data_IF_035991962642
#
_entry.id   IF_035991962642
#
_cell.length_a   1.000
_cell.length_b   1.000
_cell.length_c   1.000
_cell.angle_alpha   90.00
_cell.angle_beta   90.00
_cell.angle_gamma   90.00
#
_symmetry.space_group_name_H-M   'P 1'
#
loop_
_entity.id
_entity.type
_entity.pdbx_description
1 polymer ?
#
# COMPACT_ATOMS: atom_id res chain seq x y z
N UNK A 1 11.94 -2.39 -12.55
CA UNK A 1 10.67 -2.01 -13.22
C UNK A 1 9.98 -1.21 -12.27
N UNK A 2 9.15 0.12 -13.16
CA UNK A 2 8.53 1.33 -13.20
C UNK A 2 7.42 1.32 -13.05
N UNK A 3 6.96 0.18 -12.94
CA UNK A 3 5.15 -0.47 -13.62
C UNK A 3 4.31 0.76 -12.48
N UNK A 4 3.92 1.00 -10.91
CA UNK A 4 3.51 1.30 -10.36
C UNK A 4 3.42 3.06 -10.38
N UNK A 5 4.64 3.83 -11.46
CA UNK A 5 4.81 4.97 -11.21
C UNK A 5 3.63 5.63 -12.27
N UNK A 6 4.30 4.77 -13.40
CA UNK A 6 3.15 5.00 -14.76
C UNK A 6 1.56 5.41 -14.77
N UNK A 7 0.89 4.73 -13.29
CA UNK A 7 -0.36 5.42 -13.40
C UNK A 7 -0.41 6.51 -12.39
N UNK A 8 -0.84 7.70 -12.99
CA UNK A 8 -1.21 9.06 -12.83
C UNK A 8 -2.36 9.07 -11.79
N UNK A 9 -2.12 9.58 -10.29
CA UNK A 9 -3.11 9.53 -9.42
C UNK A 9 -4.66 9.80 -9.82
N UNK A 10 -4.58 10.26 -11.07
CA UNK A 10 -5.81 10.19 -11.21
C UNK A 10 -6.59 9.58 -11.82
N UNK A 11 -5.50 8.34 -12.79
CA UNK A 11 -6.63 7.59 -13.05
C UNK A 11 -6.68 6.34 -12.01
N UNK A 12 -5.74 6.33 -10.99
CA UNK A 12 -5.94 5.47 -9.80
C UNK A 12 -7.29 5.70 -9.05
N UNK A 13 -7.32 7.20 -8.81
CA UNK A 13 -8.69 7.65 -8.34
C UNK A 13 -10.11 7.28 -9.11
N UNK A 14 -9.68 7.11 -10.43
CA UNK A 14 -10.83 6.73 -11.93
C UNK A 14 -11.14 5.02 -11.40
N UNK A 15 -9.75 4.75 -10.73
CA UNK A 15 -10.15 3.05 -11.08
C UNK A 15 -11.01 3.17 -10.03
N UNK A 16 -10.45 3.76 -8.81
CA UNK A 16 -11.58 3.35 -7.04
C UNK A 16 -13.01 4.12 -7.41
N UNK A 17 -13.28 4.50 -7.81
CA UNK A 17 -14.55 5.73 -8.01
C UNK A 17 -15.46 4.33 -9.04
N UNK A 18 -14.77 3.51 -10.33
CA UNK A 18 -15.48 2.58 -10.93
C UNK A 18 -15.25 1.41 -10.02
N UNK A 19 -14.88 0.64 -9.45
CA UNK A 19 -14.95 0.09 -8.74
C UNK A 19 -15.41 -0.80 -7.38
N UNK A 20 -15.94 1.23 -6.95
CA UNK A 20 -17.05 0.86 -5.80
C UNK A 20 -18.16 1.81 -6.48
N UNK A 21 -18.48 1.61 -7.76
CA UNK A 21 -19.74 2.41 -8.36
C UNK A 21 -20.84 1.67 -7.70
N UNK A 22 -22.20 2.20 -7.35
CA UNK A 22 -23.32 2.08 -6.59
C UNK A 22 -24.09 0.88 -7.88
N UNK A 23 -24.22 -0.23 -7.64
CA UNK A 23 -25.12 -1.16 -8.39
C UNK A 23 -24.26 -1.96 -9.72
N UNK A 24 -23.11 -0.87 -9.71
CA UNK A 24 -22.18 -1.75 -11.04
C UNK A 24 -20.96 -2.16 -10.85
N UNK A 25 -20.57 -1.48 -9.62
CA UNK A 25 -18.85 -1.89 -9.13
C UNK A 25 -18.78 -3.28 -9.00
N UNK A 26 -17.46 -3.97 -8.89
CA UNK A 26 -17.07 -4.94 -8.59
C UNK A 26 -17.05 -5.26 -7.11
N UNK A 27 -16.56 -4.32 -6.48
CA UNK A 27 -16.22 -3.90 -5.04
C UNK A 27 -17.84 -4.05 -4.17
N UNK A 28 -18.88 -2.99 -4.49
CA UNK A 28 -20.21 -2.95 -4.61
C UNK A 28 -20.76 -4.11 -4.61
N UNK A 29 -20.79 -5.06 -5.61
CA UNK A 29 -21.60 -6.30 -5.91
C UNK A 29 -21.30 -7.51 -4.74
N UNK A 30 -19.91 -7.35 -4.63
CA UNK A 30 -19.17 -8.42 -3.22
C UNK A 30 -19.69 -7.78 -1.80
N UNK A 31 -19.89 -6.36 -2.14
CA UNK A 31 -20.31 -6.06 -0.85
C UNK A 31 -22.01 -6.37 -0.50
N UNK A 32 -22.86 -6.14 -1.81
CA UNK A 32 -24.04 -6.89 -1.58
C UNK A 32 -24.68 -7.93 -1.21
N UNK A 33 -23.32 -9.13 -1.83
CA UNK A 33 -23.44 -10.52 -1.97
C UNK A 33 -23.11 -10.71 -0.04
N UNK A 34 -22.91 -9.90 0.56
CA UNK A 34 -22.74 -10.17 2.26
C UNK A 34 -23.69 -9.33 2.85
N UNK A 35 -24.63 -8.57 2.00
CA UNK A 35 -25.83 -7.77 2.55
C UNK A 35 -25.47 -6.62 2.89
N UNK A 36 -24.52 -5.85 2.98
CA UNK A 36 -24.01 -4.60 2.71
C UNK A 36 -24.52 -4.00 1.44
N UNK A 37 -25.18 -2.66 1.30
CA UNK A 37 -25.11 -1.81 0.58
C UNK A 37 -24.49 -0.64 -0.01
N UNK A 38 -23.74 -0.66 -0.30
CA UNK A 38 -22.74 0.31 -0.64
C UNK A 38 -23.16 1.24 -1.66
N UNK A 39 -23.26 2.72 -0.88
CA UNK A 39 -24.00 3.71 -2.08
C UNK A 39 -23.02 5.10 -1.25
N UNK A 40 -21.76 5.34 -1.70
CA UNK A 40 -21.20 6.68 -1.26
C UNK A 40 -21.30 7.71 -2.25
N UNK A 41 -22.86 8.16 -2.58
CA UNK A 41 -23.38 9.05 -3.29
C UNK A 41 -24.35 9.38 -2.21
N UNK A 42 -25.27 8.64 -1.32
CA UNK A 42 -25.82 8.74 -0.15
C UNK A 42 -25.59 8.70 1.27
N UNK A 43 -24.25 8.48 0.82
CA UNK A 43 -23.41 8.11 2.25
C UNK A 43 -22.19 8.92 2.70
N UNK A 44 -22.18 10.04 2.91
CA UNK A 44 -20.98 11.00 3.30
C UNK A 44 -19.65 10.09 4.08
N UNK A 45 -20.53 9.02 4.70
CA UNK A 45 -19.15 8.20 6.02
C UNK A 45 -18.75 7.45 4.51
N UNK A 46 -19.47 6.55 4.01
CA UNK A 46 -19.02 5.53 2.82
C UNK A 46 -18.04 6.53 1.43
N UNK A 47 -18.34 7.85 1.46
CA UNK A 47 -17.46 8.40 0.63
C UNK A 47 -16.32 8.90 1.04
N UNK A 48 -16.35 9.33 2.65
CA UNK A 48 -15.01 9.91 3.46
C UNK A 48 -14.44 8.39 3.11
N UNK A 49 -14.76 7.47 3.66
CA UNK A 49 -14.34 6.03 3.76
C UNK A 49 -13.12 5.96 2.21
N UNK A 50 -14.39 6.09 1.14
CA UNK A 50 -13.30 6.14 -0.28
C UNK A 50 -12.43 6.92 -0.59
N UNK A 51 -12.39 8.22 -0.32
CA UNK A 51 -11.67 9.07 -0.41
C UNK A 51 -9.92 9.35 0.53
N UNK A 52 -10.59 8.59 2.05
CA UNK A 52 -9.47 8.06 2.48
C UNK A 52 -8.66 6.94 1.83
N UNK A 53 -9.45 5.90 1.64
CA UNK A 53 -8.72 4.67 0.97
C UNK A 53 -7.53 5.05 -0.03
N UNK A 54 -8.25 5.71 -1.15
CA UNK A 54 -7.62 6.16 -2.31
C UNK A 54 -6.41 7.27 -1.70
N UNK A 55 -6.46 7.94 -0.76
CA UNK A 55 -5.44 8.43 -0.59
C UNK A 55 -4.37 8.15 0.28
N UNK A 56 -4.66 6.88 0.95
CA UNK A 56 -4.24 6.03 1.51
C UNK A 56 -2.88 5.08 0.91
N UNK A 57 -3.32 4.71 -0.42
CA UNK A 57 -3.24 3.46 -1.14
C UNK A 57 -2.28 4.26 -1.81
N UNK A 58 -2.41 5.88 -2.12
CA UNK A 58 -1.29 6.61 -2.83
C UNK A 58 -0.58 6.95 -2.45
N UNK A 59 -0.32 7.73 -1.25
CA UNK A 59 0.98 7.73 -0.53
C UNK A 59 1.69 6.64 0.07
N UNK A 60 1.32 5.15 0.26
CA UNK A 60 1.94 3.86 0.37
C UNK A 60 2.57 3.46 -1.01
N UNK A 61 2.02 3.80 -2.10
CA UNK A 61 2.87 3.39 -3.46
C UNK A 61 4.22 4.50 -3.66
N UNK A 62 3.53 5.80 -3.13
CA UNK A 62 5.12 6.77 -3.12
C UNK A 62 5.88 6.33 -2.21
N UNK A 63 5.80 5.82 -0.83
CA UNK A 63 6.99 5.85 0.11
C UNK A 63 7.54 4.51 -0.29
N UNK A 64 6.87 3.61 -0.62
CA UNK A 64 7.26 1.91 -1.04
C UNK A 64 8.36 2.75 -1.93
N UNK A 65 8.60 3.22 -3.05
CA UNK A 65 9.96 3.12 -4.15
C UNK A 65 10.90 4.02 -2.68
N UNK A 66 10.81 4.68 -1.64
CA UNK A 66 12.35 5.38 -0.71
C UNK A 66 12.02 4.15 0.03
N UNK A 67 11.39 3.23 0.54
CA UNK A 67 11.48 2.15 1.36
C UNK A 67 12.43 1.09 0.10
N UNK A 68 11.91 0.54 -0.58
CA UNK A 68 12.48 0.01 -1.50
C UNK A 68 13.55 -0.05 -1.96
N UNK A 69 14.37 1.45 -2.32
CA UNK A 69 15.07 2.11 -2.50
C UNK A 69 16.37 2.60 -1.21
N UNK A 70 15.82 2.49 -0.25
CA UNK A 70 16.27 2.28 0.82
C UNK A 70 16.87 0.61 1.11
N UNK A 71 16.15 -0.11 1.34
CA UNK A 71 16.36 -1.42 1.49
C UNK A 71 17.22 -1.89 0.51
N UNK A 72 17.15 -1.63 -0.56
CA UNK A 72 18.67 -2.36 -1.58
C UNK A 72 19.53 -1.32 -1.68
N UNK A 73 19.74 -0.15 -0.70
CA UNK A 73 20.95 0.38 -0.59
C UNK A 73 21.55 -0.37 0.81
N UNK A 74 20.79 -1.08 1.26
CA UNK A 74 21.94 -1.42 2.47
C UNK A 74 23.18 -3.14 1.78
N UNK A 75 24.19 -2.69 2.28
CA UNK A 75 25.02 -3.81 1.61
C UNK A 75 24.60 -5.49 2.10
N UNK A 76 25.45 -6.52 1.03
CA UNK A 76 24.80 -7.74 0.91
C UNK A 76 25.72 -8.44 2.31
N UNK A 77 26.91 -7.84 2.09
CA UNK A 77 28.19 -8.02 3.26
C UNK A 77 27.48 -7.96 4.72
N UNK A 78 26.66 -6.63 5.20
CA UNK A 78 26.20 -6.69 6.32
C UNK A 78 24.34 -7.51 6.80
N UNK A 79 23.98 -7.83 5.63
CA UNK A 79 23.17 -9.16 6.09
C UNK A 79 23.65 -10.43 6.07
N UNK A 80 24.71 -10.96 5.51
CA UNK A 80 25.76 -12.18 5.80
C UNK A 80 26.34 -11.78 6.68
N UNK A 81 27.04 -10.95 7.28
CA UNK A 81 27.81 -10.68 9.04
C UNK A 81 26.64 -11.32 9.94
N UNK A 82 25.60 -10.71 9.94
CA UNK A 82 24.62 -10.81 10.67
C UNK A 82 23.82 -12.35 10.34
N UNK A 83 24.29 -13.15 9.28
CA UNK A 83 23.89 -14.04 9.50
C UNK A 83 24.96 -15.40 9.90
N UNK A 84 26.15 -14.88 9.86
CA UNK A 84 27.34 -15.57 10.60
C UNK A 84 26.98 -15.37 12.32
N UNK A 85 26.59 -14.29 12.90
CA UNK A 85 26.30 -13.69 13.97
C UNK A 85 24.89 -14.98 14.41
N UNK A 86 24.11 -15.50 13.40
CA UNK A 86 23.03 -16.40 14.36
C UNK A 86 21.86 -15.34 14.48
N UNK A 87 21.87 -14.29 13.79
CA UNK A 87 20.70 -13.27 14.03
C UNK A 87 19.54 -13.85 13.41
N UNK A 88 18.26 -14.05 13.54
CA UNK A 88 17.07 -14.40 13.04
C UNK A 88 16.21 -13.32 12.18
N UNK A 89 15.46 -13.52 11.08
CA UNK A 89 15.30 -12.59 9.87
C UNK A 89 14.86 -11.15 10.95
N UNK A 90 13.64 -11.69 11.77
CA UNK A 90 12.97 -10.33 12.23
C UNK A 90 13.59 -10.12 13.60
N UNK A 91 15.06 -10.70 13.70
CA UNK A 91 15.57 -9.68 14.61
C UNK A 91 16.55 -9.00 13.79
N UNK A 92 16.83 -8.98 12.66
CA UNK A 92 17.86 -8.55 11.67
C UNK A 92 17.18 -7.10 10.83
N UNK A 93 15.51 -7.10 11.01
CA UNK A 93 14.60 -6.42 10.53
C UNK A 93 14.96 -5.12 11.51
N UNK A 94 14.62 -5.62 12.67
CA UNK A 94 14.19 -4.56 13.93
C UNK A 94 15.54 -4.08 14.19
N UNK A 95 16.52 -4.80 14.03
CA UNK A 95 18.21 -4.29 14.71
C UNK A 95 19.04 -3.78 13.81
N UNK A 96 18.53 -3.94 12.68
CA UNK A 96 19.61 -3.52 11.33
C UNK A 96 18.73 -2.71 10.53
N UNK A 97 17.54 -3.24 9.60
CA UNK A 97 17.08 -2.66 8.58
C UNK A 97 16.36 -1.36 8.98
N UNK A 98 15.02 -1.47 10.35
CA UNK A 98 14.91 -0.59 10.42
C UNK A 98 15.43 0.65 11.12
N UNK A 99 16.83 0.55 11.58
CA UNK A 99 17.51 2.27 12.13
C UNK A 99 18.26 2.68 11.20
N UNK A 100 18.44 1.62 9.96
CA UNK A 100 19.15 2.41 9.18
C UNK A 100 18.91 3.28 7.81
N UNK A 101 17.16 2.78 7.96
CA UNK A 101 16.28 3.53 6.82
C UNK A 101 15.53 4.95 7.31
N UNK A 102 16.15 4.97 8.77
CA UNK A 102 15.20 5.67 9.78
C UNK A 102 16.34 6.67 10.43
N UNK A 103 17.45 6.77 9.90
CA UNK A 103 18.47 8.12 10.02
C UNK A 103 18.84 8.30 8.37
#
# INVERSE_FOLDING_TARGET
>A
MILPYAVAPAVAAVLWIFLFSPGMGLITHVLAGFGYDWNHAQNSGQAMFLVVLASVWQQISYNFLFFLAALQSIPRSLVEAAAIDGAGPVRRFFNLVLPLITR
#
